data_IF_446885552971
#
_entry.id   IF_446885552971
#
_cell.length_a   1.000
_cell.length_b   1.000
_cell.length_c   1.000
_cell.angle_alpha   90.00
_cell.angle_beta   90.00
_cell.angle_gamma   90.00
#
_symmetry.space_group_name_H-M   'P 1'
#
loop_
_entity.id
_entity.type
_entity.pdbx_description
1 polymer ?
#
# COMPACT_ATOMS: atom_id res chain seq x y z
N UNK A 1 -1.78 9.79 -4.30
CA UNK A 1 -1.33 9.30 -3.60
C UNK A 1 -1.41 9.55 -2.16
N UNK A 2 -0.95 11.06 -1.76
CA UNK A 2 -0.93 11.61 -0.54
C UNK A 2 -2.28 11.69 -0.01
N UNK A 3 -2.99 12.35 -1.12
CA UNK A 3 -4.81 12.82 -0.90
C UNK A 3 -5.39 11.88 -0.20
N UNK A 4 -5.52 10.72 -1.24
CA UNK A 4 -6.72 9.49 -0.31
C UNK A 4 -5.72 9.38 0.96
N UNK A 5 -4.70 9.09 0.88
CA UNK A 5 -4.39 8.23 2.26
C UNK A 5 -4.84 9.02 3.79
N UNK A 6 -3.67 10.59 3.37
CA UNK A 6 -4.19 11.28 4.16
C UNK A 6 -5.61 11.69 4.64
N UNK A 7 -6.87 11.83 3.74
CA UNK A 7 -7.92 12.29 3.97
C UNK A 7 -8.57 10.87 4.38
N UNK A 8 -8.47 9.30 4.42
CA UNK A 8 -8.41 8.17 4.98
C UNK A 8 -7.74 8.37 6.23
N UNK A 9 -6.96 8.88 6.88
CA UNK A 9 -6.51 8.74 8.11
C UNK A 9 -7.29 9.74 9.10
N UNK A 10 -7.97 10.64 8.81
CA UNK A 10 -8.64 11.71 9.00
C UNK A 10 -10.17 10.54 9.67
N UNK A 11 -10.78 9.91 8.81
CA UNK A 11 -11.83 9.30 9.29
C UNK A 11 -11.52 8.12 9.62
N UNK A 12 -10.55 7.18 9.16
CA UNK A 12 -9.99 5.69 9.59
C UNK A 12 -8.58 5.47 9.73
N UNK A 13 -8.11 6.12 11.06
CA UNK A 13 -6.83 5.79 10.96
C UNK A 13 -6.09 4.37 11.15
N UNK A 14 -5.71 4.57 10.42
CA UNK A 14 -4.87 3.46 9.59
C UNK A 14 -3.41 2.61 9.79
N UNK A 15 -2.61 1.78 8.95
CA UNK A 15 -1.52 1.44 8.77
C UNK A 15 -0.92 2.00 7.14
N UNK A 16 0.07 1.95 7.46
CA UNK A 16 1.21 2.26 5.82
C UNK A 16 2.34 1.58 5.92
N UNK A 17 2.87 1.50 4.76
CA UNK A 17 4.31 1.11 4.94
C UNK A 17 5.01 2.24 4.23
N UNK A 18 6.09 2.98 4.57
CA UNK A 18 7.07 3.51 4.28
C UNK A 18 8.42 3.47 4.31
N UNK A 19 9.02 4.23 3.38
CA UNK A 19 10.70 3.78 3.02
C UNK A 19 11.26 4.63 3.47
N UNK A 20 12.23 4.99 4.67
CA UNK A 20 13.05 6.03 4.99
C UNK A 20 13.86 6.33 3.63
N UNK A 21 13.82 7.58 4.07
CA UNK A 21 14.39 9.10 3.01
C UNK A 21 15.84 8.55 3.62
N UNK A 22 16.85 8.75 2.41
CA UNK A 22 18.41 8.95 2.81
C UNK A 22 18.32 10.42 3.43
N UNK A 23 17.68 11.57 3.14
CA UNK A 23 17.73 12.53 3.93
C UNK A 23 16.80 12.98 5.29
N UNK A 24 17.42 13.09 6.59
CA UNK A 24 16.64 12.53 7.74
C UNK A 24 15.84 13.93 7.85
N UNK A 25 16.26 15.01 7.42
CA UNK A 25 15.36 16.19 7.41
C UNK A 25 13.95 15.86 6.60
N UNK A 26 14.25 15.52 5.23
CA UNK A 26 13.06 15.23 4.58
C UNK A 26 12.25 14.16 5.47
N UNK A 27 12.70 12.65 5.85
CA UNK A 27 11.87 11.53 6.59
C UNK A 27 11.45 12.12 7.77
N UNK A 28 12.14 12.87 8.02
CA UNK A 28 11.20 13.49 9.45
C UNK A 28 10.05 14.56 9.07
N UNK A 29 10.07 14.85 8.15
CA UNK A 29 9.22 15.88 7.72
C UNK A 29 8.08 15.14 7.61
N UNK A 30 8.39 13.95 6.20
CA UNK A 30 7.50 12.88 5.80
C UNK A 30 6.40 12.22 6.40
N UNK A 31 7.16 11.74 7.51
CA UNK A 31 6.93 10.93 8.72
C UNK A 31 5.76 11.71 9.51
N UNK A 32 5.80 13.29 9.94
CA UNK A 32 4.86 13.74 10.56
C UNK A 32 4.01 13.90 10.25
N UNK A 33 3.96 14.38 8.44
CA UNK A 33 2.93 14.55 7.84
C UNK A 33 1.85 13.60 7.68
N UNK A 34 2.42 12.40 7.29
CA UNK A 34 1.80 11.44 7.19
C UNK A 34 1.24 10.28 8.43
N UNK A 35 2.23 10.87 9.66
CA UNK A 35 1.26 10.46 10.98
C UNK A 35 0.00 11.30 11.44
N UNK A 36 0.07 12.91 11.17
CA UNK A 36 -0.66 13.52 11.20
C UNK A 36 -1.63 13.48 12.05
N UNK A 37 -2.57 12.51 11.28
CA UNK A 37 -3.92 12.14 12.14
C UNK A 37 -4.25 11.14 11.88
N UNK A 38 -3.32 10.24 12.74
CA UNK A 38 -3.12 8.92 13.66
C UNK A 38 -2.71 7.94 13.00
N UNK A 39 -2.55 8.07 11.66
CA UNK A 39 -1.54 7.00 11.11
C UNK A 39 -0.78 6.65 11.18
N UNK A 40 -0.19 5.22 11.24
CA UNK A 40 1.01 4.83 11.53
C UNK A 40 2.06 4.16 10.29
N UNK A 41 2.91 4.75 10.18
CA UNK A 41 4.21 4.81 9.61
C UNK A 41 4.97 3.21 9.48
N UNK A 42 4.82 2.05 9.04
CA UNK A 42 5.76 1.20 9.60
C UNK A 42 6.70 0.92 8.10
N UNK A 43 8.09 1.02 8.81
CA UNK A 43 9.40 1.06 7.76
C UNK A 43 9.03 -0.35 7.08
N UNK A 44 9.90 0.15 5.86
CA UNK A 44 9.63 -1.31 5.35
C UNK A 44 10.52 -2.00 5.28
N UNK A 45 11.65 -1.59 5.74
CA UNK A 45 12.98 -2.64 6.22
C UNK A 45 12.96 -3.33 7.18
N UNK A 46 12.52 -2.99 8.07
CA UNK A 46 11.51 -3.31 8.83
C UNK A 46 10.50 -4.62 9.38
N UNK A 47 10.16 -5.28 11.09
CA UNK A 47 9.51 -6.93 10.64
C UNK A 47 8.18 -6.25 9.99
N UNK A 48 7.68 -7.30 9.36
CA UNK A 48 6.16 -7.06 8.55
C UNK A 48 5.26 -7.15 9.83
N UNK A 49 5.76 -7.93 10.70
CA UNK A 49 4.83 -8.59 12.14
C UNK A 49 3.92 -7.12 12.64
N UNK A 50 4.11 -6.32 12.69
CA UNK A 50 3.11 -5.15 13.29
C UNK A 50 2.00 -4.75 12.48
N UNK A 51 2.45 -4.74 11.34
CA UNK A 51 1.81 -3.97 9.96
C UNK A 51 0.28 -5.40 10.00
N UNK A 52 0.77 -6.87 10.07
CA UNK A 52 0.22 -7.70 9.98
C UNK A 52 -0.84 -7.79 11.08
N UNK A 53 -0.55 -7.60 12.15
CA UNK A 53 -1.10 -7.78 13.98
C UNK A 53 -2.00 -6.13 13.82
N UNK A 54 -1.47 -4.84 12.78
CA UNK A 54 -2.71 -4.36 12.80
C UNK A 54 -4.33 -4.18 12.32
N UNK A 55 -3.82 -5.26 10.38
CA UNK A 55 -4.59 -5.49 9.92
C UNK A 55 -5.30 -6.26 10.79
N UNK A 56 -5.19 -7.34 11.11
CA UNK A 56 -5.80 -8.09 11.96
C UNK A 56 -6.55 -8.20 13.46
N UNK A 57 -6.27 -6.42 13.45
CA UNK A 57 -7.22 -5.92 14.49
C UNK A 57 -8.24 -5.23 14.06
N UNK A 58 -8.18 -5.11 12.59
CA UNK A 58 -9.36 -4.45 11.69
C UNK A 58 -8.71 -2.86 11.18
N UNK A 59 -7.79 -2.57 11.55
CA UNK A 59 -6.77 -1.03 11.44
C UNK A 59 -7.08 -1.40 9.63
N UNK A 60 -7.41 0.16 8.86
CA UNK A 60 -7.12 -0.08 7.33
C UNK A 60 -6.23 0.11 7.26
N UNK A 61 -5.55 -1.00 6.16
CA UNK A 61 -4.10 -0.83 5.40
C UNK A 61 -4.16 0.36 4.10
N UNK A 62 -3.25 1.28 3.95
CA UNK A 62 -3.26 2.15 2.51
C UNK A 62 -1.95 1.25 2.26
N UNK A 63 -2.14 1.12 0.76
CA UNK A 63 -0.84 0.07 0.67
C UNK A 63 -1.38 0.30 -1.09
N UNK A 64 0.57 0.78 -1.76
CA UNK A 64 0.39 0.93 -3.32
C UNK A 64 1.54 -0.11 -3.67
N UNK A 65 0.58 -0.88 -4.47
CA UNK A 65 1.06 -1.95 -5.15
C UNK A 65 1.80 -2.40 -6.47
N UNK A 66 1.62 -1.09 -7.03
CA UNK A 66 2.26 -0.24 -8.39
C UNK A 66 4.02 -0.43 -9.00
N UNK A 67 4.82 -0.09 -7.62
CA UNK A 67 5.60 -0.40 -7.87
C UNK A 67 6.66 -1.01 -8.37
N UNK A 68 7.81 -0.97 -8.42
CA UNK A 68 8.72 -1.85 -9.14
C UNK A 68 9.70 -2.65 -7.82
N UNK A 69 10.10 -3.38 -7.73
CA UNK A 69 10.59 -4.21 -7.00
C UNK A 69 11.97 -4.25 -6.71
N UNK A 70 12.71 -3.65 -8.17
CA UNK A 70 14.01 -3.92 -8.81
C UNK A 70 14.11 -5.38 -8.76
N UNK A 71 15.28 -5.98 -9.30
CA UNK A 71 15.76 -7.24 -9.76
C UNK A 71 15.41 -8.40 -8.60
N UNK A 72 15.22 -7.81 -7.75
CA UNK A 72 15.41 -8.92 -6.27
C UNK A 72 13.59 -8.66 -6.05
N UNK A 73 13.36 -10.16 -6.04
CA UNK A 73 11.85 -10.56 -4.93
C UNK A 73 11.03 -10.26 -5.86
N UNK A 74 10.96 -9.58 -7.09
CA UNK A 74 9.49 -9.62 -7.73
C UNK A 74 9.15 -10.94 -8.52
N UNK A 75 7.50 -10.91 -8.71
CA UNK A 75 7.00 -11.60 -9.32
C UNK A 75 6.17 -11.07 -10.53
N UNK A 76 6.05 -11.80 -12.08
CA UNK A 76 5.91 -11.15 -13.07
C UNK A 76 4.33 -11.15 -12.92
N UNK A 77 3.58 -10.50 -13.44
CA UNK A 77 1.83 -9.79 -13.70
C UNK A 77 2.02 -9.43 -14.83
N UNK A 78 0.57 -9.73 -15.82
CA UNK A 78 0.46 -8.56 -16.46
C UNK A 78 -0.02 -7.19 -16.50
N UNK A 79 0.93 -6.35 -16.75
CA UNK A 79 0.37 -5.18 -16.77
C UNK A 79 0.18 -4.55 -18.22
N UNK A 80 -0.93 -4.01 -18.66
CA UNK A 80 -1.53 -3.59 -20.17
C UNK A 80 -1.13 -4.83 -20.99
N UNK A 81 -0.94 -6.37 -20.45
CA UNK A 81 -0.78 -7.13 -21.34
C UNK A 81 0.69 -7.19 -21.89
N UNK A 82 1.49 -6.77 -20.78
CA UNK A 82 3.26 -6.79 -21.25
C UNK A 82 3.52 -7.53 -19.22
N UNK A 83 4.21 -8.60 -19.60
CA UNK A 83 4.49 -8.97 -18.10
C UNK A 83 5.62 -7.86 -17.57
N UNK A 84 5.24 -7.30 -16.29
CA UNK A 84 6.01 -6.88 -15.70
C UNK A 84 5.95 -6.74 -14.08
N UNK A 85 7.27 -6.87 -13.48
CA UNK A 85 7.69 -7.02 -12.31
C UNK A 85 6.93 -6.28 -11.28
N UNK A 86 6.32 -6.91 -10.54
CA UNK A 86 5.52 -6.68 -9.05
C UNK A 86 5.97 -7.34 -8.38
N UNK A 87 5.60 -6.39 -6.32
CA UNK A 87 6.00 -6.90 -5.54
C UNK A 87 4.72 -7.54 -5.36
N UNK A 88 4.87 -9.11 -4.40
CA UNK A 88 3.65 -10.45 -3.92
C UNK A 88 3.62 -9.90 -2.72
N UNK A 89 3.86 -8.58 -1.96
CA UNK A 89 3.39 -8.29 -0.87
C UNK A 89 1.80 -7.80 -0.43
N UNK A 90 1.07 -7.05 -1.90
CA UNK A 90 0.09 -6.81 -1.68
C UNK A 90 -1.13 -8.34 -0.89
N UNK A 91 -0.79 -9.07 -1.87
CA UNK A 91 -1.51 -10.72 -1.87
C UNK A 91 -1.19 -11.04 -0.51
N UNK A 92 0.15 -11.30 -0.06
CA UNK A 92 0.52 -11.95 1.39
C UNK A 92 0.09 -11.21 2.42
N UNK A 93 -0.37 -9.46 2.47
CA UNK A 93 -0.70 -8.54 3.08
C UNK A 93 -2.80 -9.51 3.80
N UNK A 94 -3.26 -9.59 2.53
CA UNK A 94 -4.53 -9.52 2.35
C UNK A 94 -4.99 -10.91 3.33
N UNK A 95 -3.94 -12.26 2.79
CA UNK A 95 -4.03 -13.51 3.27
C UNK A 95 -3.68 -13.69 4.75
N UNK A 96 -2.56 -13.06 5.21
CA UNK A 96 -1.59 -13.14 6.58
C UNK A 96 -2.31 -12.42 7.58
N UNK A 97 -3.51 -11.03 7.06
CA UNK A 97 -3.83 -10.08 7.46
C UNK A 97 -5.48 -10.32 7.57
N UNK A 98 -6.08 -12.17 6.88
CA UNK A 98 -7.12 -11.67 6.69
C UNK A 98 -8.25 -10.68 6.32
N UNK A 99 -7.60 -9.96 5.38
CA UNK A 99 -8.63 -8.88 4.84
C UNK A 99 -9.16 -8.59 3.71
N UNK A 100 -9.56 -8.20 3.37
CA UNK A 100 -10.41 -7.69 1.87
C UNK A 100 -9.94 -6.72 1.40
N UNK A 101 -9.40 -6.53 -0.20
CA UNK A 101 -8.47 -5.39 -0.44
C UNK A 101 -9.78 -5.06 -1.72
N UNK A 102 -9.33 -3.83 -1.09
CA UNK A 102 -10.57 -2.54 -2.24
C UNK A 102 -9.53 -1.45 -2.73
N UNK A 103 -9.54 -1.64 -4.13
CA UNK A 103 -9.30 -0.91 -5.02
C UNK A 103 -9.61 0.66 -4.68
N UNK A 104 -8.53 1.81 -4.52
CA UNK A 104 -8.30 3.09 -4.32
C UNK A 104 -7.78 4.29 -5.53
N UNK A 105 -8.76 4.51 -6.19
CA UNK A 105 -8.02 5.71 -7.28
C UNK A 105 -8.55 7.61 -6.85
N UNK A 106 -7.35 8.19 -7.10
CA UNK A 106 -7.54 9.77 -6.71
C UNK A 106 -7.87 10.09 -8.07
N UNK A 107 -9.01 11.19 -8.48
CA UNK A 107 -8.44 11.50 -9.86
C UNK A 107 -8.35 13.20 -9.01
N UNK A 108 -7.81 14.36 -9.90
CA UNK A 108 -8.15 15.82 -9.69
C UNK A 108 -9.12 16.55 -10.59
N UNK A 109 -10.08 17.16 -10.00
CA UNK A 109 -10.97 17.33 -10.53
C UNK A 109 -10.65 18.71 -11.33
N UNK A 110 -11.34 19.12 -12.67
CA UNK A 110 -10.95 20.18 -13.19
C UNK A 110 -10.70 21.36 -13.11
N UNK A 111 -10.34 22.60 -13.38
CA UNK A 111 -10.08 23.82 -13.01
C UNK A 111 -9.84 24.15 -11.14
N UNK A 112 -8.79 23.26 -10.82
CA UNK A 112 -8.77 23.00 -9.04
C UNK A 112 -9.80 22.86 -8.14
N UNK A 113 -10.95 22.51 -9.08
CA UNK A 113 -12.19 21.88 -8.16
C UNK A 113 -11.87 20.98 -6.80
N UNK A 114 -10.54 19.90 -7.01
CA UNK A 114 -10.40 19.25 -5.58
C UNK A 114 -10.14 17.78 -6.00
N UNK A 115 -10.40 17.18 -5.28
CA UNK A 115 -10.02 15.87 -5.59
C UNK A 115 -11.40 14.79 -5.87
N UNK A 116 -11.37 14.01 -6.77
CA UNK A 116 -12.39 12.83 -6.28
C UNK A 116 -11.74 11.72 -5.75
N UNK A 117 -12.11 10.74 -4.45
CA UNK A 117 -11.18 9.92 -4.52
C UNK A 117 -12.48 8.81 -4.32
N UNK A 118 -12.15 7.70 -5.02
CA UNK A 118 -13.20 6.54 -5.75
C UNK A 118 -12.61 5.13 -5.01
N UNK A 119 -13.60 4.73 -3.98
CA UNK A 119 -12.91 3.42 -3.10
C UNK A 119 -14.27 2.08 -3.82
N UNK A 120 -13.82 1.30 -4.56
CA UNK A 120 -14.28 0.35 -5.33
C UNK A 120 -14.52 -0.45 -4.09
N UNK A 121 -15.71 -1.58 -4.92
CA UNK A 121 -15.90 -3.35 -3.89
C UNK A 121 -14.54 -3.71 -3.84
N UNK A 122 -14.66 -4.52 -3.05
CA UNK A 122 -13.53 -5.91 -2.77
C UNK A 122 -13.20 -6.50 -3.96
N UNK A 123 -12.35 -6.50 -4.24
CA UNK A 123 -11.80 -7.52 -5.21
C UNK A 123 -12.11 -9.35 -4.89
N UNK A 124 -12.99 -9.23 -5.48
CA UNK A 124 -13.30 -10.76 -5.30
C UNK A 124 -12.27 -12.06 -5.50
N UNK A 125 -12.15 -13.08 -5.22
CA UNK A 125 -11.24 -13.98 -5.02
C UNK A 125 -9.98 -13.65 -4.78
N UNK A 126 -9.35 -12.59 -4.08
CA UNK A 126 -8.11 -11.69 -4.00
C UNK A 126 -6.79 -12.34 -2.86
N UNK A 127 -5.96 -12.71 -3.01
CA UNK A 127 -5.50 -13.25 -4.15
C UNK A 127 -5.54 -13.86 -5.29
N UNK A 128 -5.56 -13.54 -6.33
CA UNK A 128 -5.78 -14.78 -7.57
C UNK A 128 -4.91 -15.31 -7.98
N UNK A 129 -4.68 -17.06 -8.05
CA UNK A 129 -4.03 -17.85 -8.36
C UNK A 129 -2.56 -18.23 -7.61
N UNK A 130 -1.59 -19.32 -8.17
CA UNK A 130 -0.94 -19.71 -7.17
C UNK A 130 0.85 -18.71 -6.93
N UNK A 131 0.69 -18.84 -5.87
CA UNK A 131 1.77 -17.76 -5.83
C UNK A 131 3.36 -18.51 -5.70
N UNK A 132 3.51 -17.60 -7.14
CA UNK A 132 5.09 -18.00 -7.46
C UNK A 132 5.94 -18.15 -6.66
N UNK A 133 6.64 -19.60 -6.66
CA UNK A 133 7.57 -19.84 -5.57
C UNK A 133 8.98 -18.72 -6.18
N UNK A 134 9.31 -17.15 -5.36
CA UNK A 134 10.19 -16.19 -5.25
C UNK A 134 11.59 -16.88 -5.76
N UNK A 135 12.22 -16.90 -6.94
CA UNK A 135 13.17 -17.34 -7.29
C UNK A 135 14.55 -16.45 -6.33
N UNK A 136 14.85 -17.25 -6.06
CA UNK A 136 16.52 -17.31 -5.32
C UNK A 136 17.24 -17.37 -6.01
N UNK A 137 17.48 -15.76 -6.41
CA UNK A 137 19.09 -14.94 -6.83
C UNK A 137 20.07 -15.64 -5.87
#
# INVERSE_FOLDING_TARGET
>A
MEVAGIFLSTRYPGVSIYQRSKNQVLDSVMLKARSRFGGQMIERKSAMKPLIRAIRKGQPCYYLPDQDPGPRRAVFAPFFGIPTATWPVLGRLAILGAAKVLPCTTHLLPRGAGFEIIIDQPIGDFPSGQQSRTVKA
#
